data_IF_758127331739
#
_entry.id   IF_758127331739
#
_cell.length_a   1.000
_cell.length_b   1.000
_cell.length_c   1.000
_cell.angle_alpha   90.00
_cell.angle_beta   90.00
_cell.angle_gamma   90.00
#
_symmetry.space_group_name_H-M   'P 1'
#
loop_
_entity.id
_entity.type
_entity.pdbx_description
1 polymer ?
#
# COMPACT_ATOMS: atom_id res chain seq x y z
N UNK A 1 47.35 32.82 -39.11
CA UNK A 1 47.26 31.36 -39.06
C UNK A 1 46.74 31.33 -38.02
N UNK A 2 45.73 31.63 -36.96
CA UNK A 2 44.65 31.08 -36.62
C UNK A 2 44.01 30.20 -35.49
N UNK A 3 44.50 30.58 -34.52
CA UNK A 3 44.02 30.30 -33.18
C UNK A 3 42.46 28.87 -33.04
N UNK A 4 42.89 27.60 -33.25
CA UNK A 4 42.30 26.32 -33.09
C UNK A 4 42.53 25.72 -31.74
N UNK A 5 42.79 25.58 -30.68
CA UNK A 5 43.23 25.10 -29.95
C UNK A 5 42.07 25.23 -28.67
N UNK A 6 40.82 25.80 -28.35
CA UNK A 6 40.34 26.32 -27.12
C UNK A 6 38.64 25.90 -27.39
N UNK A 7 38.20 24.70 -28.06
CA UNK A 7 36.88 24.96 -28.22
C UNK A 7 36.28 23.39 -27.58
N UNK A 8 37.03 22.52 -27.41
CA UNK A 8 36.68 21.08 -26.25
C UNK A 8 36.58 21.03 -25.06
N UNK A 9 36.50 22.16 -24.00
CA UNK A 9 36.27 22.28 -23.28
C UNK A 9 35.18 22.85 -22.39
N UNK A 10 34.41 23.20 -23.13
CA UNK A 10 33.33 24.29 -22.45
C UNK A 10 31.67 23.30 -22.86
N UNK A 11 31.50 22.02 -23.64
CA UNK A 11 30.38 21.61 -23.74
C UNK A 11 30.49 20.31 -23.03
N UNK A 12 30.88 19.63 -22.36
CA UNK A 12 30.08 19.07 -21.14
C UNK A 12 29.27 19.26 -19.74
N UNK A 13 29.91 20.34 -19.31
CA UNK A 13 28.80 21.26 -18.16
C UNK A 13 27.65 21.40 -18.05
N UNK A 14 27.96 21.85 -19.43
CA UNK A 14 26.20 22.63 -19.46
C UNK A 14 25.24 21.59 -19.79
N UNK A 15 25.69 20.28 -20.43
CA UNK A 15 24.52 19.38 -20.28
C UNK A 15 24.23 18.65 -19.38
N UNK A 16 25.46 18.64 -18.21
CA UNK A 16 24.99 17.76 -17.07
C UNK A 16 24.28 18.80 -16.28
N UNK A 17 24.19 20.13 -16.09
CA UNK A 17 24.16 20.85 -15.38
C UNK A 17 22.52 21.00 -15.76
N UNK A 18 22.12 21.15 -16.76
CA UNK A 18 20.54 20.91 -17.62
C UNK A 18 20.23 19.44 -17.28
N UNK A 19 20.82 18.21 -17.19
CA UNK A 19 20.35 17.26 -16.63
C UNK A 19 19.81 17.42 -15.52
N UNK A 20 21.20 17.57 -14.00
CA UNK A 20 20.43 18.06 -13.46
C UNK A 20 19.86 18.93 -12.58
N UNK A 21 19.52 19.62 -13.56
CA UNK A 21 17.89 20.77 -13.20
C UNK A 21 16.81 20.08 -13.73
N UNK A 22 16.58 19.11 -14.57
CA UNK A 22 15.19 18.88 -15.21
C UNK A 22 15.00 17.22 -14.51
N UNK A 23 16.30 16.91 -13.67
CA UNK A 23 16.04 16.13 -12.68
C UNK A 23 15.21 16.39 -11.55
N UNK A 24 16.06 17.67 -11.05
CA UNK A 24 15.74 18.35 -9.91
C UNK A 24 14.21 19.09 -10.14
N UNK A 25 14.11 19.61 -11.42
CA UNK A 25 12.54 20.05 -11.89
C UNK A 25 11.59 19.10 -11.58
N UNK A 26 11.80 17.59 -12.41
CA UNK A 26 10.67 16.77 -12.46
C UNK A 26 10.68 15.86 -10.81
N UNK A 27 11.59 16.04 -9.88
CA UNK A 27 11.50 15.83 -8.93
C UNK A 27 10.91 17.23 -7.76
N UNK A 28 10.74 18.11 -7.73
CA UNK A 28 10.26 18.82 -7.15
C UNK A 28 8.50 18.91 -7.49
N UNK A 29 8.39 18.63 -8.86
CA UNK A 29 7.15 18.32 -9.39
C UNK A 29 6.61 17.39 -8.98
N UNK A 30 6.90 16.06 -9.18
CA UNK A 30 6.41 14.99 -7.98
C UNK A 30 6.14 15.18 -6.29
N UNK A 31 6.94 16.04 -6.22
CA UNK A 31 7.42 16.02 -4.67
C UNK A 31 6.16 17.36 -4.44
N UNK A 32 5.67 17.73 -4.84
CA UNK A 32 4.64 19.08 -4.62
C UNK A 32 3.32 18.51 -5.49
N UNK A 33 3.16 17.88 -5.98
CA UNK A 33 2.25 17.11 -6.66
C UNK A 33 1.39 16.06 -5.71
N UNK A 34 2.18 15.35 -4.68
CA UNK A 34 2.39 14.38 -3.50
C UNK A 34 1.68 15.19 -2.63
N UNK A 35 2.71 16.50 -2.23
CA UNK A 35 2.03 16.69 -0.85
C UNK A 35 0.38 17.84 -0.89
N UNK A 36 0.47 18.09 -2.58
CA UNK A 36 -0.63 19.00 -2.56
C UNK A 36 -2.05 18.20 -2.85
N UNK A 37 -2.02 16.67 -3.15
CA UNK A 37 -2.95 15.63 -2.97
C UNK A 37 -3.28 15.14 -1.82
N UNK A 38 -1.79 14.99 -0.45
CA UNK A 38 -2.22 14.30 0.55
C UNK A 38 -1.79 15.64 1.91
N UNK A 39 -2.09 16.72 1.58
CA UNK A 39 -1.92 17.89 2.01
C UNK A 39 -1.35 17.54 3.66
N UNK A 40 -0.26 18.08 3.78
CA UNK A 40 0.79 17.69 4.92
C UNK A 40 0.05 17.51 6.33
N UNK A 41 -0.49 16.42 6.51
CA UNK A 41 -0.72 15.80 7.99
C UNK A 41 0.02 14.91 8.61
N UNK A 42 0.85 14.70 9.20
CA UNK A 42 1.70 13.27 10.07
C UNK A 42 1.22 13.18 10.51
N UNK A 43 0.36 11.93 10.81
CA UNK A 43 -0.78 11.58 11.61
C UNK A 43 0.10 10.60 12.89
N UNK A 44 0.22 12.10 13.84
CA UNK A 44 0.50 11.94 15.29
C UNK A 44 -0.49 10.94 15.71
N UNK A 45 0.06 9.84 16.46
CA UNK A 45 -0.79 9.27 16.97
C UNK A 45 -1.39 9.78 18.52
N UNK A 46 -2.81 10.13 18.26
CA UNK A 46 -4.08 9.86 19.19
C UNK A 46 -5.42 11.17 18.53
N UNK A 47 -5.20 11.45 17.70
CA UNK A 47 -6.22 12.06 16.97
C UNK A 47 -6.97 10.88 16.96
N UNK A 48 -8.26 11.55 17.96
CA UNK A 48 -9.38 10.74 17.58
C UNK A 48 -9.86 11.10 16.04
N UNK A 49 -10.01 9.70 15.28
CA UNK A 49 -10.31 9.35 13.72
C UNK A 49 -11.59 9.43 13.53
N UNK A 50 -12.06 10.91 12.74
CA UNK A 50 -13.89 10.45 12.41
C UNK A 50 -14.00 9.37 12.22
N UNK A 51 -15.06 8.63 11.96
CA UNK A 51 -15.30 7.06 11.41
C UNK A 51 -15.74 7.50 10.13
N UNK A 52 -14.82 7.02 9.05
CA UNK A 52 -15.34 6.99 8.03
C UNK A 52 -16.19 5.56 7.28
N UNK A 53 -17.63 5.69 7.07
CA UNK A 53 -18.31 4.50 6.75
C UNK A 53 -17.81 3.93 5.64
N UNK A 54 -17.32 2.97 5.51
CA UNK A 54 -16.90 2.18 3.95
C UNK A 54 -18.73 1.82 3.14
N UNK A 55 -18.41 2.82 2.27
CA UNK A 55 -19.33 2.54 1.30
C UNK A 55 -19.70 1.68 0.35
N UNK A 56 -18.73 1.18 0.03
CA UNK A 56 -18.64 -0.30 -1.25
C UNK A 56 -18.97 -1.17 -0.11
N UNK A 57 -18.35 -1.24 1.08
CA UNK A 57 -18.38 -2.75 1.63
C UNK A 57 -19.37 -2.53 2.82
N UNK A 58 -19.53 -3.60 3.84
CA UNK A 58 -19.81 -3.68 5.32
C UNK A 58 -18.33 -3.65 6.22
N UNK A 59 -18.46 -2.87 7.16
CA UNK A 59 -17.49 -3.11 8.22
C UNK A 59 -18.17 -3.36 9.32
N UNK A 60 -17.50 -4.19 10.44
CA UNK A 60 -17.64 -4.74 11.38
C UNK A 60 -16.66 -4.04 12.70
N UNK A 61 -16.84 -3.00 13.17
CA UNK A 61 -16.13 -2.14 14.22
C UNK A 61 -16.03 -2.88 15.23
N UNK A 62 -16.93 -3.97 16.03
CA UNK A 62 -16.94 -4.21 16.98
C UNK A 62 -15.75 -4.57 17.80
N UNK A 63 -15.37 -4.82 18.97
CA UNK A 63 -14.10 -5.02 19.45
C UNK A 63 -14.07 -6.79 20.18
N UNK A 64 -13.28 -7.16 19.58
CA UNK A 64 -13.11 -8.78 19.55
C UNK A 64 -11.50 -8.74 20.63
N UNK A 65 -11.68 -10.18 21.09
CA UNK A 65 -10.30 -10.78 21.28
C UNK A 65 -9.16 -11.01 20.17
N UNK A 66 -9.93 -11.17 18.99
CA UNK A 66 -8.96 -10.64 17.62
C UNK A 66 -8.94 -9.74 17.23
N UNK A 67 -9.60 -8.46 17.47
CA UNK A 67 -9.20 -7.22 17.10
C UNK A 67 -7.88 -6.89 18.09
N UNK A 68 -7.95 -7.27 19.49
CA UNK A 68 -7.64 -6.89 20.90
C UNK A 68 -6.32 -7.27 20.30
N UNK A 69 -6.33 -8.50 19.95
CA UNK A 69 -5.12 -9.11 19.56
C UNK A 69 -3.76 -7.96 18.18
N UNK A 70 -4.53 -8.21 16.96
CA UNK A 70 -3.92 -7.37 15.71
C UNK A 70 -3.94 -6.31 16.24
N UNK A 71 -4.63 -4.73 16.26
CA UNK A 71 -4.44 -3.87 16.42
C UNK A 71 -3.47 -2.84 16.90
N UNK A 72 -2.77 -3.26 18.34
CA UNK A 72 -1.77 -2.82 18.59
C UNK A 72 -0.47 -2.75 17.76
N UNK A 73 -0.62 -4.31 17.23
CA UNK A 73 0.71 -4.57 16.33
C UNK A 73 0.91 -3.81 15.23
N UNK A 74 -0.32 -3.63 14.18
CA UNK A 74 -0.39 -2.63 13.61
C UNK A 74 0.01 -1.18 13.97
N UNK A 75 -0.07 -1.11 15.03
CA UNK A 75 0.31 0.53 15.22
C UNK A 75 1.39 0.63 15.43
N UNK A 76 2.51 -0.57 16.21
CA UNK A 76 3.87 0.13 15.52
C UNK A 76 4.44 0.20 14.69
N UNK A 77 4.29 0.23 13.20
CA UNK A 77 4.83 0.77 12.10
C UNK A 77 4.00 2.08 11.89
N UNK A 78 2.95 3.01 12.50
CA UNK A 78 2.19 4.07 12.25
C UNK A 78 3.67 5.24 12.64
N UNK A 79 4.11 5.08 13.74
CA UNK A 79 5.08 6.01 14.26
C UNK A 79 6.46 6.02 13.71
N UNK A 80 6.69 4.90 12.88
CA UNK A 80 8.05 4.26 12.35
C UNK A 80 8.23 4.74 10.77
N UNK A 81 7.25 5.64 10.28
CA UNK A 81 7.10 5.85 8.76
C UNK A 81 6.69 4.90 7.88
N UNK A 82 5.90 4.11 8.25
CA UNK A 82 4.85 3.38 8.20
C UNK A 82 5.67 1.91 7.38
N UNK A 83 4.59 0.89 7.22
CA UNK A 83 5.42 -0.66 6.60
C UNK A 83 6.14 -0.30 5.20
N UNK A 84 5.07 0.69 4.47
CA UNK A 84 6.36 0.26 3.04
C UNK A 84 7.93 1.07 2.94
N UNK A 85 7.53 1.99 3.95
CA UNK A 85 9.30 2.50 4.38
C UNK A 85 10.52 1.65 5.35
N UNK A 86 10.08 0.83 5.64
CA UNK A 86 10.54 -0.03 6.81
C UNK A 86 10.94 -1.36 5.92
N UNK A 87 10.57 -1.37 4.69
CA UNK A 87 11.56 -2.47 3.64
C UNK A 87 10.14 -3.29 3.30
N UNK A 88 9.05 -2.86 3.76
CA UNK A 88 7.99 -4.09 2.78
C UNK A 88 7.17 -3.73 1.73
N UNK A 89 7.75 -2.67 0.96
CA UNK A 89 7.80 -2.22 -0.39
C UNK A 89 7.68 -3.10 -1.32
N UNK A 90 6.52 -3.71 -1.99
CA UNK A 90 5.95 -4.72 -2.53
C UNK A 90 6.12 -6.51 -1.79
N UNK A 91 6.11 -6.10 -0.61
CA UNK A 91 5.93 -6.98 0.41
C UNK A 91 4.69 -7.07 1.67
N UNK A 92 3.98 -6.99 0.36
CA UNK A 92 2.33 -7.00 1.82
C UNK A 92 2.21 -8.30 2.62
N UNK A 93 2.12 -9.25 1.69
CA UNK A 93 1.71 -10.79 2.37
C UNK A 93 2.74 -10.96 3.78
N UNK A 94 4.23 -10.39 3.39
CA UNK A 94 4.86 -10.54 4.45
C UNK A 94 4.67 -9.87 5.39
N UNK A 95 4.66 -8.20 5.22
CA UNK A 95 4.06 -7.62 6.92
C UNK A 95 2.70 -8.05 7.44
N UNK A 96 2.06 -8.57 6.44
CA UNK A 96 0.63 -9.69 7.55
C UNK A 96 0.69 -10.17 8.28
N UNK A 97 2.15 -11.80 7.48
CA UNK A 97 2.26 -12.43 8.35
C UNK A 97 3.16 -11.60 9.66
N UNK A 98 3.93 -11.15 9.53
CA UNK A 98 4.79 -10.53 10.50
C UNK A 98 3.46 -9.62 11.79
N UNK A 99 3.22 -9.05 11.20
CA UNK A 99 1.93 -8.36 12.01
C UNK A 99 0.77 -9.90 12.62
N UNK A 100 0.54 -10.59 12.12
CA UNK A 100 -0.27 -11.85 12.40
C UNK A 100 0.56 -12.68 13.66
N UNK A 101 1.57 -13.00 13.46
CA UNK A 101 2.66 -13.74 14.02
C UNK A 101 3.12 -12.98 15.47
N UNK A 102 3.18 -11.66 15.31
CA UNK A 102 3.39 -10.80 16.78
C UNK A 102 2.23 -10.43 17.51
N UNK A 103 0.78 -10.88 16.98
CA UNK A 103 -0.32 -11.05 17.42
C UNK A 103 -0.61 -12.36 18.07
N UNK A 104 0.45 -13.46 17.76
CA UNK A 104 0.25 -14.72 18.52
C UNK A 104 -1.19 -15.45 17.71
N UNK A 105 -0.88 -14.70 16.65
CA UNK A 105 -2.11 -15.38 15.75
C UNK A 105 -1.79 -16.37 14.61
N UNK A 106 -2.44 -17.35 13.82
CA UNK A 106 -1.51 -18.03 12.46
C UNK A 106 -1.76 -17.55 11.64
N UNK A 107 -0.79 -17.97 10.22
CA UNK A 107 -0.61 -16.93 9.11
C UNK A 107 -0.63 -17.78 7.91
N UNK A 108 -1.45 -18.36 7.23
CA UNK A 108 -1.35 -19.36 6.68
C UNK A 108 -0.38 -18.21 5.23
N UNK A 109 0.61 -19.40 4.60
CA UNK A 109 1.58 -18.87 3.77
C UNK A 109 1.09 -19.15 2.27
N UNK A 110 0.85 -18.24 1.78
CA UNK A 110 1.11 -18.37 0.24
C UNK A 110 2.09 -17.52 -0.73
N UNK A 111 1.97 -17.54 -1.60
CA UNK A 111 2.71 -17.35 -2.80
C UNK A 111 2.63 -15.70 -3.16
N UNK A 112 1.86 -15.21 -3.32
CA UNK A 112 1.00 -13.96 -3.50
C UNK A 112 -0.26 -13.43 -2.84
N UNK A 113 -0.28 -12.11 -2.71
CA UNK A 113 -2.06 -12.05 -1.88
C UNK A 113 -3.03 -12.32 -3.08
N UNK A 114 -2.48 -12.40 -4.42
CA UNK A 114 -3.43 -12.86 -5.38
C UNK A 114 -4.01 -14.13 -4.50
N UNK A 115 -3.57 -15.28 -4.49
CA UNK A 115 -3.39 -16.65 -4.44
C UNK A 115 -4.54 -16.91 -3.02
N UNK A 116 -3.54 -15.73 -2.09
CA UNK A 116 -4.08 -15.95 -0.44
C UNK A 116 -5.60 -15.62 -0.77
N UNK A 117 -5.88 -14.42 -0.97
CA UNK A 117 -7.41 -14.08 -1.30
C UNK A 117 -8.16 -15.00 -2.20
N UNK A 118 -7.78 -15.66 -3.04
CA UNK A 118 -8.62 -17.25 -3.69
C UNK A 118 -8.72 -17.71 -3.41
N UNK A 119 -7.95 -18.08 -2.27
CA UNK A 119 -8.15 -19.44 -1.35
C UNK A 119 -9.29 -19.39 0.42
N UNK A 120 -8.86 -18.14 0.15
CA UNK A 120 -9.57 -17.83 1.90
C UNK A 120 -10.44 -16.86 2.18
N UNK A 121 -10.21 -15.72 1.09
CA UNK A 121 -11.39 -14.75 1.15
C UNK A 121 -13.04 -15.14 1.58
N UNK A 122 -13.21 -15.07 2.40
CA UNK A 122 -14.46 -14.53 2.82
C UNK A 122 -15.33 -13.38 2.03
N UNK A 123 -16.33 -13.41 1.19
CA UNK A 123 -16.70 -12.41 0.25
C UNK A 123 -18.33 -12.00 1.00
N UNK A 124 -18.59 -12.54 2.15
CA UNK A 124 -19.78 -12.27 2.53
C UNK A 124 -19.90 -11.36 3.91
N UNK A 125 -20.63 -10.76 4.85
CA UNK A 125 -21.12 -10.17 5.83
C UNK A 125 -19.81 -8.91 5.66
N UNK A 126 -20.45 -8.09 6.71
CA UNK A 126 -19.28 -7.21 7.31
C UNK A 126 -17.64 -7.60 7.68
N UNK A 127 -16.77 -6.70 7.27
CA UNK A 127 -15.15 -7.15 7.17
C UNK A 127 -14.94 -6.87 8.65
N UNK A 128 -14.51 -7.78 9.66
CA UNK A 128 -13.83 -7.94 11.06
C UNK A 128 -12.84 -7.00 11.01
N UNK A 129 -12.84 -6.25 12.27
CA UNK A 129 -11.29 -5.40 13.05
C UNK A 129 -10.55 -5.79 12.78
N UNK A 130 -9.22 -6.02 12.70
CA UNK A 130 -8.20 -6.49 12.31
C UNK A 130 -8.19 -7.94 11.08
N UNK A 131 -9.49 -7.73 10.30
CA UNK A 131 -8.99 -9.12 9.59
C UNK A 131 -8.27 -8.42 8.32
N UNK A 132 -7.58 -9.26 7.62
CA UNK A 132 -6.73 -9.36 6.48
C UNK A 132 -8.18 -9.00 5.18
N UNK A 133 -7.86 -7.85 4.42
CA UNK A 133 -8.57 -7.43 2.77
C UNK A 133 -7.93 -8.03 1.93
N UNK A 134 -8.15 -8.07 0.72
CA UNK A 134 -7.48 -9.01 -0.59
C UNK A 134 -8.08 -8.21 -1.48
N UNK A 135 -7.22 -7.42 -2.95
CA UNK A 135 -7.22 -6.82 -4.03
C UNK A 135 -8.39 -7.81 -4.43
N UNK A 136 -8.70 -7.48 -5.82
CA UNK A 136 -9.75 -8.11 -6.39
C UNK A 136 -10.23 -7.16 -7.19
N UNK A 137 -12.15 -7.52 -7.64
CA UNK A 137 -12.37 -6.63 -8.77
C UNK A 137 -12.89 -4.92 -8.32
N UNK A 138 -12.35 -4.11 -9.00
CA UNK A 138 -12.06 -2.82 -8.95
C UNK A 138 -13.69 -2.30 -9.67
N UNK A 139 -14.17 -1.54 -8.22
CA UNK A 139 -15.83 -1.24 -8.54
C UNK A 139 -15.77 -0.43 -9.53
N UNK A 140 -16.97 -0.19 -10.41
CA UNK A 140 -17.57 0.22 -11.48
C UNK A 140 -16.90 -0.16 -12.72
N UNK A 141 -15.84 -0.99 -12.94
CA UNK A 141 -14.74 -1.30 -14.31
C UNK A 141 -14.63 -2.77 -14.47
N UNK A 142 -15.75 -3.73 -13.26
CA UNK A 142 -15.54 -5.09 -13.52
C UNK A 142 -14.02 -5.51 -13.57
N UNK A 143 -12.69 -4.80 -13.70
CA UNK A 143 -11.06 -5.37 -13.73
C UNK A 143 -10.85 -5.58 -12.43
N UNK A 144 -9.97 -6.93 -12.48
CA UNK A 144 -9.61 -7.33 -11.72
C UNK A 144 -8.28 -7.06 -11.16
N UNK A 145 -7.90 -6.58 -10.15
CA UNK A 145 -6.42 -5.72 -9.90
C UNK A 145 -5.38 -6.45 -10.19
N UNK A 146 -4.79 -6.27 -11.12
CA UNK A 146 -3.48 -6.95 -11.20
C UNK A 146 -2.25 -5.97 -11.89
N UNK A 147 -2.00 -5.25 -10.37
CA UNK A 147 -1.09 -4.43 -10.38
C UNK A 147 -0.02 -4.26 -11.26
N UNK A 148 -0.77 -3.23 -12.24
CA UNK A 148 -0.51 -2.80 -13.72
C UNK A 148 0.13 -4.00 -14.67
N UNK A 149 0.36 -4.94 -14.62
CA UNK A 149 1.01 -6.13 -14.99
C UNK A 149 2.28 -6.28 -15.41
N UNK A 150 2.93 -5.80 -14.11
CA UNK A 150 4.37 -5.08 -13.79
C UNK A 150 4.92 -6.34 -13.96
N UNK A 151 6.06 -6.80 -14.61
CA UNK A 151 6.87 -7.96 -14.23
C UNK A 151 7.34 -8.18 -13.20
N UNK A 152 7.72 -7.21 -12.83
CA UNK A 152 7.96 -7.73 -10.86
C UNK A 152 6.87 -8.29 -10.32
N UNK A 153 5.48 -7.95 -10.38
CA UNK A 153 4.42 -8.46 -9.80
C UNK A 153 3.97 -9.98 -10.34
N UNK A 154 4.40 -10.41 -11.20
CA UNK A 154 4.53 -11.65 -11.59
C UNK A 154 4.31 -13.04 -11.53
N UNK A 155 3.73 -13.41 -10.28
CA UNK A 155 4.01 -14.60 -9.67
C UNK A 155 3.88 -15.78 -10.59
N UNK A 156 4.94 -16.29 -10.66
CA UNK A 156 5.53 -17.99 -11.60
C UNK A 156 4.99 -18.97 -10.87
N UNK A 157 4.97 -18.81 -9.09
CA UNK A 157 4.35 -20.16 -8.44
C UNK A 157 2.39 -20.51 -8.33
N UNK A 158 2.18 -19.33 -8.57
CA UNK A 158 0.47 -19.14 -9.39
C UNK A 158 0.09 -18.61 -10.76
N UNK A 159 0.89 -18.50 -11.58
CA UNK A 159 0.58 -18.14 -12.79
C UNK A 159 -0.37 -16.41 -12.85
N UNK A 160 -0.08 -15.58 -11.77
CA UNK A 160 -1.29 -14.46 -11.77
C UNK A 160 -0.36 -13.55 -11.43
N UNK A 161 -0.65 -12.01 -11.79
CA UNK A 161 0.08 -11.11 -11.24
C UNK A 161 -0.53 -11.47 -9.52
N UNK A 162 0.12 -10.67 -8.84
CA UNK A 162 0.73 -10.69 -7.69
C UNK A 162 -1.24 -9.13 -6.97
N UNK A 163 -1.86 -10.00 -5.99
CA UNK A 163 -2.57 -9.18 -5.63
C UNK A 163 -2.04 -8.17 -4.90
N UNK A 164 -2.74 -7.29 -4.01
CA UNK A 164 -2.35 -6.34 -2.76
C UNK A 164 -3.45 -7.21 -1.48
N UNK A 165 -2.65 -6.98 -0.40
CA UNK A 165 -3.40 -7.31 1.01
C UNK A 165 -2.94 -6.45 1.72
N UNK A 166 -4.04 -6.15 2.53
CA UNK A 166 -3.69 -5.25 4.22
C UNK A 166 -4.86 -5.55 4.59
N UNK A 167 -4.33 -5.01 6.38
CA UNK A 167 -5.44 -5.39 7.07
C UNK A 167 -6.53 -4.29 7.55
N UNK A 168 -7.49 -4.31 7.69
CA UNK A 168 -8.60 -3.76 8.04
C UNK A 168 -8.54 -3.25 9.50
N UNK A 169 -8.07 -1.57 9.96
CA UNK A 169 -7.65 -1.41 11.04
C UNK A 169 -9.13 -1.16 12.34
N UNK A 170 -10.01 -0.67 11.59
CA UNK A 170 -11.59 -0.32 12.20
C UNK A 170 -11.71 1.30 11.85
N UNK A 171 -12.77 1.59 11.82
CA UNK A 171 -13.19 3.31 11.18
C UNK A 171 -13.66 3.58 9.89
N UNK A 172 -13.44 2.22 9.25
CA UNK A 172 -13.52 2.27 7.71
C UNK A 172 -11.93 2.81 7.36
N UNK A 173 -10.77 2.22 7.97
CA UNK A 173 -9.31 2.58 7.50
C UNK A 173 -9.02 1.30 7.47
N UNK A 174 -7.71 1.11 6.82
CA UNK A 174 -6.83 -0.12 6.20
C UNK A 174 -5.06 0.21 6.57
N UNK A 175 -4.58 -0.38 7.42
CA UNK A 175 -3.12 -0.22 7.18
C UNK A 175 -2.57 -1.76 6.04
N UNK A 176 -1.30 -0.99 5.81
CA UNK A 176 -0.59 -2.09 4.96
C UNK A 176 0.30 -1.55 4.82
N UNK A 177 1.57 -2.16 3.29
CA UNK A 177 2.31 -2.06 2.79
C UNK A 177 2.02 -0.95 1.37
N UNK A 178 1.08 -0.50 1.36
CA UNK A 178 0.54 0.36 0.28
C UNK A 178 1.65 1.92 0.94
N UNK A 179 1.15 2.97 0.14
CA UNK A 179 1.23 4.72 0.63
C UNK A 179 0.30 5.37 0.16
N UNK A 180 -0.39 6.04 0.85
CA UNK A 180 0.03 6.05 2.47
C UNK A 180 -0.06 4.95 3.20
N UNK A 181 0.98 4.39 4.34
CA UNK A 181 0.67 3.34 5.65
C UNK A 181 -1.00 3.10 6.06
N UNK A 182 -1.67 4.10 5.93
CA UNK A 182 -3.12 4.35 6.67
C UNK A 182 -3.60 5.28 5.69
N UNK A 183 -5.21 4.10 5.08
CA UNK A 183 -5.70 5.10 4.15
C UNK A 183 -7.47 4.61 4.58
N UNK A 184 -8.17 5.19 3.95
CA UNK A 184 -9.97 4.68 3.71
C UNK A 184 -10.20 3.42 2.87
N UNK A 185 -11.09 2.46 3.71
CA UNK A 185 -10.92 1.16 3.04
C UNK A 185 -11.94 1.25 1.46
N UNK A 186 -12.38 2.57 1.34
CA UNK A 186 -12.88 3.22 0.09
C UNK A 186 -11.79 3.44 -0.78
N UNK A 187 -11.21 4.68 -0.52
CA UNK A 187 -10.10 4.71 -1.31
C UNK A 187 -9.03 3.47 -1.70
N UNK A 188 -8.38 2.83 -0.42
CA UNK A 188 -8.14 1.46 -1.08
C UNK A 188 -8.44 0.37 -1.62
N UNK A 189 -10.03 0.20 -1.94
CA UNK A 189 -10.70 -0.93 -3.32
C UNK A 189 -10.68 0.05 -3.97
N UNK A 190 -10.96 1.34 -4.31
CA UNK A 190 -10.79 1.76 -5.69
C UNK A 190 -9.39 2.09 -6.52
N UNK A 191 -8.54 1.63 -5.39
CA UNK A 191 -7.38 1.68 -6.30
C UNK A 191 -6.91 -0.17 -6.83
N UNK A 192 -7.05 -0.83 -5.31
CA UNK A 192 -6.79 -2.35 -5.63
C UNK A 192 -8.17 -3.54 -5.80
N UNK A 193 -9.24 -2.95 -5.78
CA UNK A 193 -10.21 -3.74 -5.94
C UNK A 193 -10.71 -4.06 -4.64
N UNK A 194 -12.02 -5.28 -4.65
CA UNK A 194 -12.52 -5.96 -3.34
C UNK A 194 -12.38 -7.39 -3.90
N UNK A 195 -11.60 -8.36 -3.18
CA UNK A 195 -11.43 -9.62 -3.29
C UNK A 195 -12.12 -10.28 -2.36
N UNK A 196 -12.29 -9.95 -1.28
CA UNK A 196 -12.98 -10.74 0.27
C UNK A 196 -12.10 -10.14 1.25
N UNK A 197 -12.27 -10.88 2.52
CA UNK A 197 -11.21 -10.98 3.77
C UNK A 197 -10.73 -12.06 4.19
N UNK A 198 -10.08 -12.33 5.24
CA UNK A 198 -9.84 -13.32 6.25
C UNK A 198 -9.64 -13.08 7.51
N UNK A 199 -9.56 -13.88 8.59
CA UNK A 199 -8.95 -13.82 9.52
C UNK A 199 -7.56 -14.35 9.79
N UNK A 200 -6.90 -15.32 8.78
CA UNK A 200 -5.84 -15.86 8.85
C UNK A 200 -5.28 -15.78 7.54
#
# INVERSE_FOLDING_TARGET
MRKWKLWLLLGSSSFLVFFLLLVATAAGSFADDVTAAFGGRQASASESRTPIKATYVGVDDTDTDFSGCVIPETRRWSNQHGAFENGYAGYCELWCKVVYTYAGLPYEGFCCAYSHGAAMANRDGPIPKGALIFSGVIPGTGKVYENDHRSGAFCASCGHYAGHVAIYVGDGYVAGSQVPYLQSIDVWISIYGYGGWSKR
#
